data_IF_139209337257
#
_entry.id   IF_139209337257
#
_cell.length_a   1.000
_cell.length_b   1.000
_cell.length_c   1.000
_cell.angle_alpha   90.00
_cell.angle_beta   90.00
_cell.angle_gamma   90.00
#
_symmetry.space_group_name_H-M   'P 1'
#
loop_
_entity.id
_entity.type
_entity.pdbx_description
1 polymer ?
#
# COMPACT_ATOMS: atom_id res chain seq x y z
N UNK A 1 10.09 14.23 11.76
CA UNK A 1 9.86 13.09 10.63
C UNK A 1 8.99 12.12 10.80
N UNK A 2 8.37 11.90 10.16
CA UNK A 2 6.85 10.50 9.98
C UNK A 2 7.51 9.47 9.84
N UNK A 3 6.99 8.38 10.29
CA UNK A 3 6.96 6.75 10.44
C UNK A 3 6.76 6.24 9.11
N UNK A 4 6.90 5.09 8.40
CA UNK A 4 6.38 4.68 7.51
C UNK A 4 6.44 3.25 7.37
N UNK A 5 5.38 2.44 7.68
CA UNK A 5 5.69 0.98 7.46
C UNK A 5 5.66 0.72 5.78
N UNK A 6 6.77 0.31 5.67
CA UNK A 6 6.72 -0.96 4.31
C UNK A 6 6.64 -2.08 4.62
N UNK A 7 5.55 -2.44 3.64
CA UNK A 7 5.36 -4.05 3.61
C UNK A 7 4.75 -3.92 1.93
N UNK A 8 5.50 -4.62 1.31
CA UNK A 8 5.05 -4.62 -0.15
C UNK A 8 4.88 -6.38 -0.81
N UNK A 9 5.12 -6.90 -0.07
CA UNK A 9 4.47 -8.55 -0.18
C UNK A 9 3.36 -8.77 -0.96
N UNK A 10 3.46 -9.36 -1.46
CA UNK A 10 4.16 -10.30 -2.36
C UNK A 10 5.38 -9.42 -3.13
N UNK A 11 5.25 -8.35 -3.48
CA UNK A 11 6.27 -7.60 -4.24
C UNK A 11 7.29 -7.09 -3.52
N UNK A 12 8.42 -6.81 -4.05
CA UNK A 12 9.58 -6.38 -3.24
C UNK A 12 9.62 -4.69 -3.64
N UNK A 13 10.23 -4.44 -2.70
CA UNK A 13 10.77 -2.92 -2.74
C UNK A 13 11.23 -2.60 -3.80
N UNK A 14 12.26 -3.15 -4.35
CA UNK A 14 12.59 -2.38 -5.54
C UNK A 14 11.91 -2.74 -6.88
N UNK A 15 11.24 -3.89 -6.77
CA UNK A 15 9.86 -3.61 -7.69
C UNK A 15 8.96 -2.62 -8.24
N UNK A 16 8.69 -1.64 -6.71
CA UNK A 16 8.11 -0.33 -6.61
C UNK A 16 8.78 0.74 -6.57
N UNK A 17 10.02 0.59 -5.90
CA UNK A 17 11.07 2.17 -6.00
C UNK A 17 12.00 1.89 -6.92
N UNK A 18 12.51 3.11 -7.51
CA UNK A 18 13.96 2.96 -7.69
C UNK A 18 14.83 3.32 -6.76
N UNK A 19 16.06 2.98 -6.96
CA UNK A 19 16.61 3.11 -5.57
C UNK A 19 17.13 4.61 -5.22
N UNK A 20 16.92 5.58 -6.34
CA UNK A 20 16.91 7.02 -6.05
C UNK A 20 15.85 7.32 -5.03
N UNK A 21 14.50 6.51 -5.62
CA UNK A 21 13.39 7.37 -4.50
C UNK A 21 13.14 6.41 -3.46
N UNK A 22 13.91 5.48 -3.27
CA UNK A 22 13.67 4.80 -2.02
C UNK A 22 14.82 5.82 -0.93
N UNK A 23 15.88 6.11 -1.61
CA UNK A 23 16.86 7.13 -0.72
C UNK A 23 16.65 8.16 -0.42
N UNK A 24 15.23 8.53 -1.08
CA UNK A 24 14.78 9.96 -1.43
C UNK A 24 13.30 9.99 0.02
N UNK A 25 13.13 8.84 0.55
CA UNK A 25 12.11 8.41 1.05
C UNK A 25 12.18 8.07 1.91
N UNK A 26 13.69 7.38 2.50
CA UNK A 26 14.32 6.99 3.65
C UNK A 26 14.68 8.57 4.54
N UNK A 27 15.47 9.54 3.78
CA UNK A 27 16.13 10.46 4.07
C UNK A 27 14.84 11.69 4.66
N UNK A 28 13.80 11.47 4.32
CA UNK A 28 12.73 12.49 4.87
C UNK A 28 12.03 11.57 5.93
N UNK A 29 11.86 10.50 5.59
CA UNK A 29 11.04 10.05 6.54
C UNK A 29 11.61 8.43 7.30
N UNK A 30 11.00 7.76 8.85
CA UNK A 30 11.39 6.99 9.36
C UNK A 30 11.53 5.55 8.52
N UNK A 31 11.23 4.97 8.12
CA UNK A 31 11.14 3.89 7.06
C UNK A 31 11.02 2.25 8.36
N UNK A 32 10.27 1.81 8.14
CA UNK A 32 10.04 0.64 9.59
C UNK A 32 9.96 -0.64 8.38
N UNK A 33 10.57 -1.91 7.75
CA UNK A 33 10.32 -2.53 6.26
C UNK A 33 10.05 -3.83 7.54
N UNK A 34 8.76 -4.72 6.63
CA UNK A 34 8.74 -6.06 7.41
C UNK A 34 9.76 -7.12 6.95
N UNK A 35 10.03 -7.58 7.71
CA UNK A 35 11.06 -8.77 7.14
C UNK A 35 10.94 -10.52 7.33
N UNK A 36 8.87 -10.11 6.52
CA UNK A 36 8.53 -11.06 6.48
C UNK A 36 8.74 -12.40 7.40
N UNK A 37 8.58 -12.40 8.44
CA UNK A 37 8.10 -13.44 9.80
C UNK A 37 6.58 -13.61 9.57
N UNK A 38 6.11 -12.44 11.06
CA UNK A 38 4.78 -12.47 11.04
C UNK A 38 3.97 -11.50 11.03
N UNK A 39 3.19 -11.01 10.05
CA UNK A 39 2.45 -9.84 9.32
C UNK A 39 1.76 -9.57 10.40
N UNK A 40 1.06 -9.78 10.89
CA UNK A 40 0.34 -9.09 12.48
C UNK A 40 0.73 -9.07 13.42
N UNK A 41 2.07 -9.73 13.91
CA UNK A 41 3.14 -9.14 15.32
C UNK A 41 3.23 -7.83 14.70
N UNK A 42 3.98 -7.88 13.27
CA UNK A 42 4.75 -6.35 13.05
C UNK A 42 3.55 -5.36 13.25
N UNK A 43 2.21 -5.43 12.48
CA UNK A 43 1.41 -4.26 12.43
C UNK A 43 1.12 -3.91 14.12
N UNK A 44 0.58 -5.15 14.86
CA UNK A 44 0.47 -4.72 16.47
C UNK A 44 1.72 -3.95 16.83
N UNK A 45 2.58 -4.55 16.71
CA UNK A 45 3.54 -3.62 17.01
C UNK A 45 3.84 -1.92 16.83
N UNK A 46 3.87 -2.19 15.56
CA UNK A 46 3.98 -0.24 14.75
C UNK A 46 2.96 0.28 14.40
N UNK A 47 2.08 -0.32 14.33
CA UNK A 47 0.27 0.75 13.99
C UNK A 47 0.20 2.02 14.39
N UNK A 48 0.70 1.76 16.19
CA UNK A 48 0.09 3.02 16.91
C UNK A 48 1.33 4.00 16.53
N UNK A 49 2.38 4.31 15.95
CA UNK A 49 3.62 5.35 15.60
C UNK A 49 3.40 5.43 14.59
N UNK A 50 2.83 5.20 13.25
CA UNK A 50 2.34 4.90 11.68
C UNK A 50 1.64 5.85 10.94
N UNK A 51 2.66 6.95 10.94
CA UNK A 51 2.18 7.93 9.65
C UNK A 51 1.55 7.73 8.36
N UNK A 52 2.45 6.60 7.80
CA UNK A 52 2.14 5.70 6.66
C UNK A 52 2.15 4.47 6.17
N UNK A 53 1.50 3.50 5.63
CA UNK A 53 1.66 2.74 5.30
C UNK A 53 1.55 2.74 4.16
N UNK A 54 2.48 1.92 3.59
CA UNK A 54 3.25 1.82 1.78
C UNK A 54 3.07 0.01 1.65
N UNK A 55 2.27 -1.35 1.23
CA UNK A 55 1.93 -2.34 0.99
C UNK A 55 0.75 -2.60 0.41
N UNK A 56 0.36 -3.93 1.07
CA UNK A 56 -1.10 -4.56 0.72
C UNK A 56 -1.28 -4.85 2.47
N UNK A 57 -1.62 -4.10 3.05
CA UNK A 57 -1.53 -4.53 4.30
C UNK A 57 -3.31 -5.16 4.83
N UNK A 58 -3.27 -6.19 6.06
CA UNK A 58 -4.71 -6.60 6.20
C UNK A 58 -5.35 -5.75 7.49
N UNK A 59 -5.94 -4.72 6.92
CA UNK A 59 -6.40 -3.75 8.51
C UNK A 59 -7.87 -3.95 8.98
N UNK A 60 -7.75 -4.01 9.81
CA UNK A 60 -9.43 -4.66 10.16
C UNK A 60 -9.33 -3.86 11.22
N UNK A 61 -10.80 -3.86 11.84
CA UNK A 61 -11.62 -2.07 12.57
C UNK A 61 -10.59 -2.54 14.05
N UNK A 62 -10.44 -3.56 14.04
CA UNK A 62 -9.63 -4.06 15.48
C UNK A 62 -8.25 -3.35 15.87
N UNK A 63 -7.03 -3.52 14.70
CA UNK A 63 -5.99 -2.97 13.95
C UNK A 63 -6.47 -1.26 13.95
N UNK A 64 -7.22 -1.12 13.38
CA UNK A 64 -7.32 0.92 13.15
C UNK A 64 -7.61 1.61 14.16
N UNK A 65 -8.36 1.01 15.38
CA UNK A 65 -8.35 1.53 16.46
C UNK A 65 -7.30 2.06 17.31
N UNK A 66 -6.03 1.25 16.79
CA UNK A 66 -4.84 1.36 17.65
C UNK A 66 -4.24 2.69 16.50
N UNK A 67 -4.59 2.36 15.20
CA UNK A 67 -3.61 3.54 14.85
C UNK A 67 -4.16 5.05 14.57
N UNK A 68 -3.77 5.64 15.79
CA UNK A 68 -3.78 6.92 16.24
C UNK A 68 -3.42 7.71 15.55
N UNK A 69 -2.14 7.69 14.54
CA UNK A 69 -1.07 8.75 13.88
C UNK A 69 -1.64 8.34 12.49
N UNK A 70 -2.00 7.28 12.20
CA UNK A 70 -2.53 6.91 10.42
C UNK A 70 -3.04 7.73 9.62
N UNK A 71 -2.18 8.81 8.68
CA UNK A 71 -3.19 9.69 7.43
C UNK A 71 -3.64 8.82 6.49
N UNK A 72 -2.51 8.07 5.47
CA UNK A 72 -2.90 7.26 4.80
C UNK A 72 -1.91 5.91 4.58
N UNK A 73 -2.91 5.30 3.42
CA UNK A 73 -2.63 4.08 3.30
C UNK A 73 -2.61 3.60 1.96
N UNK A 74 -1.29 3.52 1.24
CA UNK A 74 -0.81 3.18 -0.11
C UNK A 74 -0.70 2.10 -0.58
N UNK A 75 -1.97 1.53 -1.22
CA UNK A 75 -1.60 -0.39 -1.61
C UNK A 75 -1.17 -0.22 -2.80
N UNK A 76 -0.37 -1.19 -3.13
CA UNK A 76 0.85 -1.63 -3.77
C UNK A 76 0.01 -2.14 -4.62
N UNK A 77 -1.15 -3.18 -4.43
CA UNK A 77 -1.82 -3.61 -5.65
C UNK A 77 -3.27 -2.81 -6.35
N UNK A 78 -3.62 -3.16 -7.51
CA UNK A 78 -4.28 -2.15 -8.05
C UNK A 78 -5.81 -1.62 -8.39
N UNK A 79 -6.66 -2.54 -7.22
CA UNK A 79 -7.72 -2.48 -6.70
C UNK A 79 -8.17 -1.92 -5.53
N UNK A 80 -9.06 -1.48 -4.93
CA UNK A 80 -10.21 -1.28 -3.10
C UNK A 80 -10.22 -3.29 -3.14
N UNK A 81 -9.32 -4.12 -2.45
CA UNK A 81 -9.42 -5.06 -2.12
C UNK A 81 -9.98 -5.20 -1.08
N UNK A 82 -10.72 -5.95 -0.22
CA UNK A 82 -11.39 -6.23 1.00
C UNK A 82 -10.66 -6.54 2.47
N UNK A 83 -8.99 -6.15 1.85
CA UNK A 83 -7.99 -6.08 2.75
C UNK A 83 -8.28 -5.10 3.85
N UNK A 84 -8.77 -3.90 3.98
CA UNK A 84 -9.20 -3.00 4.71
C UNK A 84 -10.79 -2.76 5.15
N UNK A 85 -10.96 -2.37 6.39
CA UNK A 85 -11.93 -1.89 6.74
C UNK A 85 -12.41 -0.32 6.14
N UNK A 86 -12.64 0.33 5.11
CA UNK A 86 -12.60 1.27 4.20
C UNK A 86 -13.51 2.53 4.76
N UNK A 87 -14.74 1.81 5.56
CA UNK A 87 -15.55 2.79 6.47
C UNK A 87 -14.90 3.44 7.36
N UNK A 88 -14.08 2.50 8.21
CA UNK A 88 -13.52 2.98 9.42
C UNK A 88 -12.68 4.35 8.93
N UNK A 89 -11.64 3.53 7.71
CA UNK A 89 -10.55 4.63 7.93
C UNK A 89 -11.05 6.00 7.25
N UNK A 90 -12.49 6.25 6.24
CA UNK A 90 -12.74 7.22 5.88
C UNK A 90 -13.62 8.11 6.82
N UNK A 91 -13.82 7.17 7.50
CA UNK A 91 -15.00 8.08 9.15
C UNK A 91 -13.62 8.24 9.73
N UNK A 92 -12.31 8.35 10.32
CA UNK A 92 -11.79 9.17 10.35
C UNK A 92 -10.57 9.72 9.48
N UNK A 93 -11.07 9.91 8.79
CA UNK A 93 -9.37 10.87 7.52
C UNK A 93 -8.92 10.38 6.97
N UNK A 94 -8.23 8.80 7.52
CA UNK A 94 -7.47 8.08 6.96
C UNK A 94 -7.96 7.95 5.52
N UNK A 95 -6.21 8.01 4.40
CA UNK A 95 -6.86 8.38 2.99
C UNK A 95 -6.48 6.88 2.80
N UNK A 96 -7.09 6.28 1.73
CA UNK A 96 -6.59 4.79 0.82
C UNK A 96 -6.43 5.43 -0.75
N UNK A 97 -5.07 5.02 -1.17
CA UNK A 97 -5.01 5.37 -2.11
C UNK A 97 -4.51 3.94 -3.07
N UNK A 98 -4.99 4.09 -4.06
CA UNK A 98 -4.13 2.67 -4.97
C UNK A 98 -3.75 3.02 -6.51
N UNK A 99 -2.81 2.44 -7.08
CA UNK A 99 -2.24 2.74 -8.41
C UNK A 99 -2.80 2.48 -9.35
N UNK A 100 -4.73 2.24 -9.39
CA UNK A 100 -5.24 1.71 -10.25
C UNK A 100 -5.05 2.83 -11.95
N UNK A 101 -4.89 3.90 -11.44
CA UNK A 101 -4.61 4.81 -12.38
C UNK A 101 -3.84 4.73 -13.53
N UNK A 102 -2.69 4.29 -12.72
CA UNK A 102 -1.11 3.87 -13.71
C UNK A 102 -1.63 2.75 -14.66
N UNK A 103 -2.13 1.63 -14.27
CA UNK A 103 -2.35 0.71 -14.72
C UNK A 103 -3.93 0.96 -15.63
N UNK A 104 -4.31 1.97 -15.92
CA UNK A 104 -5.54 1.98 -16.65
C UNK A 104 -5.25 1.42 -17.98
N UNK A 105 -3.97 2.60 -18.21
CA UNK A 105 -3.71 2.67 -20.13
C UNK A 105 -3.19 1.54 -20.42
N UNK A 106 -1.93 1.04 -19.92
CA UNK A 106 -1.24 -0.55 -20.33
C UNK A 106 -2.78 -1.43 -20.19
N UNK A 107 -3.76 -1.62 -19.45
CA UNK A 107 -4.60 -3.11 -19.51
C UNK A 107 -4.93 -2.74 -20.83
N UNK A 108 -5.73 -1.37 -20.93
CA UNK A 108 -7.13 -0.83 -22.18
C UNK A 108 -6.37 -1.21 -23.18
N UNK A 109 -4.87 -1.31 -23.17
CA UNK A 109 -4.05 -1.44 -24.41
C UNK A 109 -4.10 -2.92 -25.05
N UNK A 110 -3.66 -3.70 -23.79
CA UNK A 110 -3.57 -5.19 -23.92
C UNK A 110 -5.20 -5.68 -24.15
N UNK A 111 -5.79 -5.21 -23.94
CA UNK A 111 -7.48 -5.38 -23.83
C UNK A 111 -7.59 -5.18 -25.56
N UNK A 112 -7.13 -4.17 -26.00
CA UNK A 112 -7.71 -3.57 -27.49
C UNK A 112 -6.75 -4.72 -28.13
N UNK A 113 -5.58 -5.06 -28.17
CA UNK A 113 -4.52 -5.81 -28.45
C UNK A 113 -5.40 -7.24 -28.77
N UNK A 114 -5.57 -7.78 -27.96
CA UNK A 114 -6.69 -9.15 -27.71
C UNK A 114 -7.63 -9.22 -28.42
N UNK A 115 -8.28 -7.87 -28.93
CA UNK A 115 -9.64 -8.01 -29.38
C UNK A 115 -9.40 -8.01 -30.84
N UNK A 116 -8.51 -7.65 -31.08
CA UNK A 116 -7.70 -7.13 -32.85
C UNK A 116 -7.28 -8.39 -33.26
N UNK A 117 -6.31 -9.41 -32.36
CA UNK A 117 -6.30 -10.28 -32.45
C UNK A 117 -7.04 -11.76 -32.33
N UNK A 118 -8.63 -11.70 -32.00
CA UNK A 118 -9.51 -12.58 -32.16
C UNK A 118 -10.54 -12.08 -33.35
N UNK A 119 -10.37 -10.88 -33.94
CA UNK A 119 -11.15 -10.61 -34.79
C UNK A 119 -10.44 -10.83 -36.47
N UNK A 120 -9.84 -11.75 -36.01
CA UNK A 120 -8.43 -12.10 -37.45
C UNK A 120 -9.62 -13.47 -37.71
#
# INVERSE_FOLDING_TARGET
MSTVLLDPSPRKKEDIFTPAALLELSAVHQLIEFDGSNRANFYSKHIGDADFIIGHPDLDTFLLKHAKKLKAVFNVEGNFSPNIDYQFCFGRGIRVLTPSSVFSVPVAEIAIGMLLSLAR
#
